data_IF_205616709795
#
_entry.id   IF_205616709795
#
_cell.length_a   1.000
_cell.length_b   1.000
_cell.length_c   1.000
_cell.angle_alpha   90.00
_cell.angle_beta   90.00
_cell.angle_gamma   90.00
#
_symmetry.space_group_name_H-M   'P 1'
#
loop_
_entity.id
_entity.type
_entity.pdbx_description
1 polymer ?
#
# COMPACT_ATOMS: atom_id res chain seq x y z
N UNK A 1 -0.69 5.61 17.25
CA UNK A 1 -0.60 5.24 15.98
C UNK A 1 -1.37 6.00 15.01
N UNK A 2 -0.67 6.69 13.85
CA UNK A 2 -1.60 7.46 13.34
C UNK A 2 -2.52 7.26 12.50
N UNK A 3 -3.64 7.94 12.34
CA UNK A 3 -4.91 7.24 11.57
C UNK A 3 -4.83 7.15 10.11
N UNK A 4 -3.71 8.02 9.23
CA UNK A 4 -2.82 8.31 8.16
C UNK A 4 -1.94 8.36 8.35
N UNK A 5 -0.65 7.97 7.24
CA UNK A 5 0.73 8.40 6.69
C UNK A 5 0.55 8.21 5.36
N UNK A 6 1.76 9.56 4.79
CA UNK A 6 2.01 9.93 3.98
C UNK A 6 2.95 8.20 3.03
N UNK A 7 2.64 7.63 2.38
CA UNK A 7 3.95 6.89 1.64
C UNK A 7 4.01 6.89 0.21
N UNK A 8 3.77 7.93 0.13
CA UNK A 8 4.30 8.07 -1.01
C UNK A 8 3.64 9.25 -2.07
N UNK A 9 4.48 9.98 -3.47
CA UNK A 9 3.63 11.36 -3.77
C UNK A 9 4.45 11.03 -5.49
N UNK A 10 3.68 11.63 -6.40
CA UNK A 10 4.35 11.81 -7.99
C UNK A 10 3.81 13.22 -8.49
N UNK A 11 5.04 13.91 -8.95
CA UNK A 11 4.04 15.17 -9.50
C UNK A 11 3.94 14.95 -10.86
N UNK A 12 2.62 15.04 -11.64
CA UNK A 12 2.56 14.76 -12.81
C UNK A 12 2.00 16.59 -13.70
N UNK A 13 2.91 17.03 -15.02
CA UNK A 13 2.33 17.88 -15.38
C UNK A 13 1.17 17.50 -16.75
N UNK A 14 0.43 18.22 -16.19
CA UNK A 14 -1.03 17.76 -17.17
C UNK A 14 -1.09 19.37 -18.22
N UNK A 15 -1.16 19.17 -20.11
CA UNK A 15 -2.02 19.80 -20.55
C UNK A 15 -3.52 20.47 -19.83
N UNK A 16 -3.80 21.43 -20.57
CA UNK A 16 -5.31 21.99 -20.46
C UNK A 16 -5.89 20.63 -21.34
N UNK A 17 -7.06 20.08 -20.56
CA UNK A 17 -7.86 19.81 -21.23
C UNK A 17 -7.91 18.23 -21.68
N UNK A 18 -6.56 17.76 -20.88
CA UNK A 18 -5.70 16.41 -20.96
C UNK A 18 -5.97 16.07 -19.51
N UNK A 19 -5.39 14.49 -19.55
CA UNK A 19 -5.80 13.63 -18.67
C UNK A 19 -3.99 13.37 -18.64
N UNK A 20 -3.36 13.21 -17.50
CA UNK A 20 -2.05 12.10 -17.27
C UNK A 20 -2.71 11.23 -16.04
N UNK A 21 -1.32 10.36 -15.98
CA UNK A 21 -1.27 8.98 -15.83
C UNK A 21 -0.19 9.04 -14.33
N UNK A 22 -0.43 9.35 -13.22
CA UNK A 22 0.52 8.85 -11.78
C UNK A 22 0.59 7.90 -11.51
N UNK A 23 1.65 7.52 -11.89
CA UNK A 23 2.09 6.38 -11.06
C UNK A 23 3.18 6.12 -9.91
N UNK A 24 2.88 5.41 -9.09
CA UNK A 24 3.78 5.31 -7.76
C UNK A 24 4.02 3.68 -7.03
N UNK A 25 5.14 3.58 -7.13
CA UNK A 25 5.68 2.35 -6.57
C UNK A 25 5.93 2.46 -5.12
N UNK A 26 5.71 1.54 -4.63
CA UNK A 26 5.56 1.41 -3.36
C UNK A 26 6.42 0.14 -2.67
N UNK A 27 7.70 -0.05 -1.97
CA UNK A 27 8.60 -1.12 -1.06
C UNK A 27 7.39 -0.92 -0.41
N UNK A 28 6.63 -2.47 0.20
CA UNK A 28 5.34 -2.66 1.28
C UNK A 28 6.50 -3.06 2.25
N UNK A 29 7.63 -3.54 2.12
CA UNK A 29 8.81 -3.42 3.35
C UNK A 29 8.75 -2.10 4.33
N UNK A 30 9.01 -0.95 3.46
CA UNK A 30 10.04 0.34 3.46
C UNK A 30 8.59 0.65 4.25
N UNK A 31 8.09 1.17 3.06
CA UNK A 31 6.72 2.16 3.54
C UNK A 31 5.57 1.93 3.98
N UNK A 32 5.37 0.61 4.03
CA UNK A 32 4.13 0.15 5.10
C UNK A 32 4.40 -0.45 6.53
N UNK A 33 6.06 -0.69 6.56
CA UNK A 33 6.36 -0.85 8.26
C UNK A 33 5.89 -0.22 9.35
N UNK A 34 5.25 -0.14 10.51
CA UNK A 34 4.88 0.68 11.43
C UNK A 34 6.26 0.33 12.74
N UNK A 35 6.24 0.85 13.67
CA UNK A 35 7.37 0.61 14.67
C UNK A 35 6.21 0.12 15.55
N UNK A 36 6.65 -0.64 16.35
CA UNK A 36 5.98 -1.91 17.99
C UNK A 36 6.97 -0.81 18.70
N UNK A 37 6.11 -1.03 20.01
CA UNK A 37 6.62 -0.77 21.28
C UNK A 37 7.86 -1.05 21.95
N UNK A 38 8.70 -1.50 21.13
CA UNK A 38 10.07 -1.88 21.15
C UNK A 38 10.82 -1.02 20.17
N UNK A 39 9.92 -0.01 19.53
CA UNK A 39 10.60 0.46 18.08
C UNK A 39 10.91 -0.36 16.84
N UNK A 40 10.95 -1.40 16.76
CA UNK A 40 11.09 -2.68 15.70
C UNK A 40 10.10 -2.30 14.75
N UNK A 41 10.58 -2.34 13.38
CA UNK A 41 9.81 -2.10 12.38
C UNK A 41 9.19 -3.15 11.95
N UNK A 42 7.72 -3.20 11.92
CA UNK A 42 6.87 -4.46 11.21
C UNK A 42 6.35 -4.07 10.66
N UNK A 43 6.01 -4.70 9.51
CA UNK A 43 4.30 -4.90 8.24
C UNK A 43 3.36 -5.72 8.79
N UNK A 44 2.49 -4.60 8.96
CA UNK A 44 1.24 -5.21 9.26
C UNK A 44 0.84 -6.23 8.26
N UNK A 45 0.01 -7.59 8.71
CA UNK A 45 -0.83 -8.64 7.78
C UNK A 45 -2.25 -8.06 7.92
N UNK A 46 -3.00 -8.10 6.75
CA UNK A 46 -4.76 -7.92 6.88
C UNK A 46 -4.90 -6.97 5.85
N UNK A 47 -5.83 -6.19 5.99
CA UNK A 47 -6.38 -5.42 4.57
C UNK A 47 -6.04 -4.07 4.94
N UNK A 48 -5.70 -2.97 3.85
CA UNK A 48 -5.13 -2.12 4.15
C UNK A 48 -5.80 -1.55 2.96
N UNK A 49 -5.82 -0.12 3.21
CA UNK A 49 -6.51 0.93 2.83
C UNK A 49 -5.58 2.42 2.04
N UNK A 50 -4.88 1.82 0.57
CA UNK A 50 -4.13 3.32 0.93
C UNK A 50 -5.37 4.51 -0.15
N UNK A 51 -5.35 5.61 0.37
CA UNK A 51 -5.97 7.31 0.09
C UNK A 51 -5.25 7.67 -1.52
N UNK A 52 -5.70 8.07 -2.29
CA UNK A 52 -5.15 8.68 -3.68
C UNK A 52 -5.79 10.21 -3.49
N UNK A 53 -5.37 11.75 -3.71
CA UNK A 53 -5.38 12.81 -3.64
C UNK A 53 -5.90 13.28 -2.48
N UNK A 54 -6.04 14.85 -2.50
CA UNK A 54 -5.97 15.14 -1.16
C UNK A 54 -7.57 15.64 -0.70
N UNK A 55 -7.60 15.53 0.68
CA UNK A 55 -8.47 15.67 1.18
C UNK A 55 -9.83 17.12 0.73
N UNK A 56 -9.66 17.92 0.49
CA UNK A 56 -9.89 18.98 -0.40
C UNK A 56 -10.23 18.39 -2.10
N UNK A 57 -10.37 17.46 -2.20
CA UNK A 57 -10.10 17.04 -3.67
C UNK A 57 -10.84 15.46 -3.78
N UNK A 58 -11.73 14.86 -4.68
CA UNK A 58 -12.01 13.73 -4.84
C UNK A 58 -10.85 12.87 -4.52
N UNK A 59 -10.81 11.90 -3.62
CA UNK A 59 -9.75 11.17 -2.99
C UNK A 59 -10.13 9.60 -3.82
N UNK A 60 -9.12 8.74 -4.21
CA UNK A 60 -9.82 7.30 -4.51
C UNK A 60 -9.21 6.26 -3.42
N UNK A 61 -9.86 5.26 -2.99
CA UNK A 61 -9.33 4.45 -2.12
C UNK A 61 -9.10 2.86 -3.04
N UNK A 62 -8.07 2.56 -2.49
CA UNK A 62 -7.85 1.35 -2.94
C UNK A 62 -7.70 0.63 -2.04
N UNK A 63 -8.02 -0.89 -1.71
CA UNK A 63 -8.09 -2.16 -0.59
C UNK A 63 -7.09 -3.09 -1.29
N UNK A 64 -6.12 -3.60 -0.74
CA UNK A 64 -5.74 -4.38 -0.77
C UNK A 64 -4.65 -5.63 0.71
N UNK A 65 -4.21 -6.66 0.54
CA UNK A 65 -4.29 -8.01 1.54
C UNK A 65 -2.76 -7.73 1.58
N UNK A 66 -2.07 -7.96 2.63
CA UNK A 66 -0.90 -8.24 2.91
C UNK A 66 -0.90 -9.44 3.73
N UNK A 67 -0.12 -10.75 2.97
CA UNK A 67 -0.23 -11.67 3.33
C UNK A 67 0.93 -12.58 3.64
N UNK A 68 1.23 -13.58 4.48
CA UNK A 68 2.88 -14.03 4.55
C UNK A 68 2.55 -15.07 3.15
N UNK A 69 3.91 -15.00 2.86
CA UNK A 69 4.30 -15.95 1.94
C UNK A 69 3.89 -17.28 2.43
N UNK A 70 3.12 -18.14 1.59
CA UNK A 70 3.78 -19.74 1.77
C UNK A 70 4.76 -19.97 1.51
N UNK A 71 6.00 -20.28 1.74
CA UNK A 71 6.98 -20.67 1.15
C UNK A 71 6.12 -21.98 0.96
N UNK A 72 6.43 -23.25 -0.07
CA UNK A 72 6.20 -24.30 -0.48
C UNK A 72 7.72 -25.15 0.20
N UNK A 73 7.59 -25.58 1.34
CA UNK A 73 8.60 -26.31 2.40
C UNK A 73 7.40 -26.87 3.54
N UNK A 74 6.68 -27.80 3.17
CA UNK A 74 6.47 -29.41 3.75
C UNK A 74 4.65 -28.95 4.06
N UNK A 75 3.77 -29.27 2.79
CA UNK A 75 2.53 -29.87 3.53
C UNK A 75 1.53 -29.87 2.69
N UNK A 76 1.37 -30.66 2.05
CA UNK A 76 0.55 -30.42 0.46
C UNK A 76 -0.93 -30.26 0.60
N UNK A 77 -1.28 -29.15 -0.37
CA UNK A 77 -2.75 -29.21 -0.42
C UNK A 77 -2.85 -28.10 -1.54
N UNK A 78 -3.07 -28.67 -2.74
CA UNK A 78 -3.38 -27.67 -4.10
C UNK A 78 -4.52 -26.82 -3.70
N UNK A 79 -4.58 -25.64 -4.65
CA UNK A 79 -5.36 -24.71 -5.13
C UNK A 79 -5.25 -24.02 -6.21
N UNK A 80 -6.10 -25.26 -7.24
CA UNK A 80 -7.13 -24.47 -8.59
C UNK A 80 -8.02 -23.97 -8.47
N UNK A 81 -8.24 -22.20 -8.14
CA UNK A 81 -9.37 -22.44 -8.81
C UNK A 81 -8.60 -20.75 -9.47
#
# INVERSE_FOLDING_TARGET
MPSLELVGFERVEVKRGKTGTAKTELDACKRLSVADGEGKRKVVIGQHTLLVGSSSERQVKHHFNIRLAQSEGEGGGAFLV
#
